data_IF_932345774060
#
_entry.id   IF_932345774060
#
_cell.length_a   1.000
_cell.length_b   1.000
_cell.length_c   1.000
_cell.angle_alpha   90.00
_cell.angle_beta   90.00
_cell.angle_gamma   90.00
#
_symmetry.space_group_name_H-M   'P 1'
#
loop_
_entity.id
_entity.type
_entity.pdbx_description
1 polymer ?
#
# COMPACT_ATOMS: atom_id res chain seq x y z
N UNK A 1 -6.27 17.43 17.75
CA UNK A 1 -7.14 17.77 18.87
C UNK A 1 -7.81 19.31 18.66
N UNK A 2 -8.33 19.22 17.43
CA UNK A 2 -9.11 20.83 17.47
C UNK A 2 -10.83 20.08 17.24
N UNK A 3 -10.91 19.46 17.74
CA UNK A 3 -12.38 19.17 18.23
C UNK A 3 -13.16 19.74 19.05
N UNK A 4 -14.27 21.12 18.87
CA UNK A 4 -14.35 21.64 20.20
C UNK A 4 -15.90 20.92 20.54
N UNK A 5 -16.35 20.59 21.82
CA UNK A 5 -17.34 20.71 22.34
C UNK A 5 -18.37 20.39 21.60
N UNK A 6 -18.57 18.98 21.87
CA UNK A 6 -20.03 18.50 20.86
C UNK A 6 -19.33 17.93 19.42
N UNK A 7 -17.92 17.37 19.11
CA UNK A 7 -17.95 16.60 18.22
C UNK A 7 -17.62 15.42 18.95
N UNK A 8 -17.97 14.18 18.33
CA UNK A 8 -17.38 12.72 18.42
C UNK A 8 -16.61 12.50 17.06
N UNK A 9 -15.05 12.26 17.37
CA UNK A 9 -14.32 11.73 16.46
C UNK A 9 -13.89 9.84 16.41
N UNK A 10 -14.41 9.33 15.47
CA UNK A 10 -14.13 7.54 15.06
C UNK A 10 -13.63 7.94 13.81
N UNK A 11 -12.38 6.60 14.00
CA UNK A 11 -11.00 6.39 12.92
C UNK A 11 -11.21 4.93 13.00
N UNK A 12 -11.62 4.49 11.73
CA UNK A 12 -11.65 2.99 10.92
C UNK A 12 -10.57 3.20 9.90
N UNK A 13 -10.74 1.97 9.32
CA UNK A 13 -10.23 1.94 8.06
C UNK A 13 -10.69 2.19 6.85
N UNK A 14 -10.64 1.89 5.44
CA UNK A 14 -10.77 2.25 4.21
C UNK A 14 -10.45 0.63 3.58
N UNK A 15 -10.35 0.88 2.09
CA UNK A 15 -9.62 0.20 1.11
C UNK A 15 -8.51 0.84 0.37
N UNK A 16 -8.10 2.03 0.97
CA UNK A 16 -7.39 2.77 0.36
C UNK A 16 -5.70 1.90 0.76
N UNK A 17 -4.92 1.57 -0.22
CA UNK A 17 -3.73 1.01 0.20
C UNK A 17 -3.01 2.19 -0.53
N UNK A 18 -1.50 2.78 0.37
CA UNK A 18 -0.64 3.16 -0.01
C UNK A 18 0.53 2.53 -0.81
N UNK A 19 0.30 2.14 -1.64
CA UNK A 19 1.05 1.28 -2.55
C UNK A 19 2.31 1.91 -2.68
N UNK A 20 3.78 1.61 -2.55
CA UNK A 20 5.17 1.57 -2.90
C UNK A 20 5.46 0.77 -4.01
N UNK A 21 4.99 0.83 -5.50
CA UNK A 21 5.44 0.41 -6.55
C UNK A 21 6.74 0.31 -6.97
N UNK A 22 6.75 -1.00 -7.26
CA UNK A 22 8.47 -1.35 -7.99
C UNK A 22 7.97 -1.80 -9.49
N UNK A 23 8.65 -2.16 -10.47
CA UNK A 23 8.25 -2.05 -11.50
C UNK A 23 9.31 -3.48 -11.99
N UNK A 24 8.72 -4.81 -11.86
CA UNK A 24 9.34 -6.07 -11.60
C UNK A 24 10.00 -6.33 -12.71
N UNK A 25 9.34 -5.64 -13.90
CA UNK A 25 10.31 -5.89 -15.26
C UNK A 25 11.85 -5.38 -15.57
N UNK A 26 12.08 -4.49 -14.61
CA UNK A 26 12.89 -3.25 -14.93
C UNK A 26 13.94 -3.05 -13.64
N UNK A 27 15.29 -3.12 -14.58
CA UNK A 27 16.42 -3.07 -13.91
C UNK A 27 16.67 -1.83 -12.90
N UNK A 28 16.71 -1.89 -11.64
CA UNK A 28 17.45 -3.30 -10.43
C UNK A 28 16.15 -4.31 -9.86
N UNK A 29 14.70 -3.28 -9.96
CA UNK A 29 13.62 -4.17 -9.32
C UNK A 29 13.40 -5.70 -9.94
N UNK A 30 14.24 -6.07 -10.90
CA UNK A 30 13.91 -7.77 -11.79
C UNK A 30 14.33 -8.24 -10.65
N UNK A 31 15.12 -7.91 -9.66
CA UNK A 31 15.76 -8.95 -8.71
C UNK A 31 15.13 -8.54 -7.79
N UNK A 32 14.53 -9.75 -6.98
CA UNK A 32 13.47 -9.58 -5.69
C UNK A 32 14.18 -9.38 -4.71
N UNK A 33 15.60 -9.55 -4.75
CA UNK A 33 16.21 -9.76 -3.54
C UNK A 33 16.38 -7.42 -3.05
N UNK A 34 16.64 -7.23 -4.42
CA UNK A 34 16.43 -5.94 -4.27
C UNK A 34 15.14 -4.85 -4.35
N UNK A 35 14.13 -5.86 -4.48
CA UNK A 35 12.81 -5.24 -3.80
C UNK A 35 12.64 -5.51 -2.41
N UNK A 36 13.23 -6.78 -2.00
CA UNK A 36 13.18 -7.11 -0.53
C UNK A 36 13.83 -6.30 0.47
N UNK A 37 14.75 -5.74 -0.18
CA UNK A 37 16.07 -4.43 0.31
C UNK A 37 15.52 -3.52 0.53
N UNK A 38 14.40 -2.58 -0.18
CA UNK A 38 13.50 -1.55 -0.11
C UNK A 38 12.58 -1.80 0.92
N UNK A 39 11.72 -2.98 0.70
CA UNK A 39 10.74 -3.15 1.97
C UNK A 39 11.17 -3.44 3.11
N UNK A 40 12.49 -3.77 3.35
CA UNK A 40 13.45 -3.43 4.87
C UNK A 40 14.06 -2.33 5.23
N UNK A 41 13.91 -1.91 3.83
CA UNK A 41 14.40 0.20 4.18
C UNK A 41 13.75 0.86 4.91
N UNK A 42 12.85 0.67 4.26
CA UNK A 42 11.31 1.25 5.03
C UNK A 42 10.46 1.40 6.00
N UNK A 43 10.50 2.47 6.70
CA UNK A 43 10.17 2.66 8.23
C UNK A 43 8.77 3.04 8.16
N UNK A 44 7.85 2.10 7.82
CA UNK A 44 6.23 2.36 7.89
C UNK A 44 6.01 3.13 8.50
N UNK A 45 6.17 2.60 9.71
CA UNK A 45 5.67 3.79 11.15
C UNK A 45 5.86 5.47 10.92
N UNK A 46 7.17 5.56 10.49
CA UNK A 46 8.08 6.69 10.20
C UNK A 46 6.56 7.42 9.41
N UNK A 47 6.04 6.78 8.56
CA UNK A 47 5.76 7.70 7.14
C UNK A 47 3.52 7.33 7.70
N UNK A 48 3.77 6.98 8.24
CA UNK A 48 1.88 6.80 9.33
C UNK A 48 1.88 7.96 9.68
N UNK A 49 3.20 8.30 10.73
CA UNK A 49 3.21 9.37 11.72
C UNK A 49 3.03 10.74 10.81
N UNK A 50 3.90 10.96 9.98
CA UNK A 50 4.34 11.51 8.98
C UNK A 50 2.73 12.65 8.34
N UNK A 51 2.18 11.00 7.52
CA UNK A 51 0.82 11.52 7.32
C UNK A 51 -0.42 11.53 7.80
N UNK A 52 -0.77 10.40 9.39
CA UNK A 52 -1.75 10.55 9.61
C UNK A 52 -1.48 10.56 11.47
N UNK A 53 -0.41 11.17 11.26
CA UNK A 53 -0.40 11.01 13.62
C UNK A 53 -0.34 9.92 13.79
N UNK A 54 -0.40 8.69 13.35
CA UNK A 54 -0.09 7.64 13.46
C UNK A 54 -1.42 6.78 13.39
N UNK A 55 -2.28 7.37 12.96
CA UNK A 55 -3.51 6.80 12.85
C UNK A 55 -4.37 6.10 11.61
N UNK A 56 -3.48 5.69 10.64
CA UNK A 56 -3.15 4.61 9.61
C UNK A 56 -2.71 3.68 9.77
N UNK A 57 -3.11 2.34 9.52
CA UNK A 57 -3.43 0.71 9.96
C UNK A 57 -2.25 0.19 9.15
N UNK A 58 -0.71 -0.21 9.77
CA UNK A 58 0.26 -1.20 8.61
C UNK A 58 -0.44 -2.23 8.91
N UNK A 59 -0.45 -2.84 7.32
CA UNK A 59 -1.45 -3.74 7.41
C UNK A 59 0.33 -4.78 7.16
N UNK A 60 1.41 -4.77 7.57
CA UNK A 60 2.93 -5.62 7.54
C UNK A 60 3.37 -5.62 5.94
N UNK A 61 2.90 -4.37 4.99
CA UNK A 61 3.74 -4.31 3.77
C UNK A 61 2.76 -4.66 2.87
N UNK A 62 1.68 -5.62 3.46
CA UNK A 62 0.70 -6.65 2.46
C UNK A 62 -0.32 -5.75 1.65
N UNK A 63 -0.51 -6.24 0.84
CA UNK A 63 -1.50 -5.01 -0.29
C UNK A 63 -3.31 -5.28 0.06
N UNK A 64 -3.19 -5.35 0.96
CA UNK A 64 -4.74 -5.93 1.52
C UNK A 64 -5.14 -5.12 3.03
N UNK A 65 -6.22 -4.41 3.02
CA UNK A 65 -7.55 -3.98 3.52
C UNK A 65 -7.32 -4.74 4.96
N UNK A 66 -7.54 -3.73 6.26
CA UNK A 66 -8.13 -4.77 7.15
C UNK A 66 -8.97 -5.47 7.50
N UNK A 67 -10.41 -5.06 6.72
CA UNK A 67 -11.43 -5.58 6.51
C UNK A 67 -11.59 -6.82 5.78
N UNK A 68 -10.49 -6.74 4.77
CA UNK A 68 -10.78 -7.82 4.18
C UNK A 68 -10.67 -9.39 4.77
N UNK A 69 -11.99 -10.50 4.50
CA UNK A 69 -11.70 -11.62 5.20
C UNK A 69 -9.99 -12.84 4.91
N UNK A 70 -9.53 -12.46 4.58
CA UNK A 70 -8.08 -12.85 4.08
C UNK A 70 -6.90 -12.43 4.45
N UNK A 71 -7.58 -10.87 5.79
CA UNK A 71 -6.19 -10.38 6.60
C UNK A 71 -5.80 -10.88 7.50
N UNK A 72 -4.51 -11.34 7.55
CA UNK A 72 -4.48 -11.99 8.98
C UNK A 72 -3.50 -11.38 10.04
N UNK A 73 -2.96 -10.08 9.46
CA UNK A 73 -2.08 -9.11 10.80
C UNK A 73 -0.78 -9.63 10.60
N UNK A 74 -0.04 -10.39 9.29
CA UNK A 74 1.21 -10.49 9.21
C UNK A 74 2.00 -9.47 9.05
N UNK A 75 3.07 -9.95 9.72
CA UNK A 75 4.41 -8.28 9.33
C UNK A 75 5.07 -9.18 8.66
N UNK A 76 5.15 -9.37 7.11
CA UNK A 76 5.97 -9.25 6.54
C UNK A 76 7.52 -8.95 6.44
N UNK A 77 7.80 -7.45 6.60
CA UNK A 77 9.13 -6.68 6.42
C UNK A 77 9.07 -5.90 7.70
N UNK A 78 9.79 -5.99 8.50
CA UNK A 78 9.98 -4.91 9.51
C UNK A 78 10.61 -4.03 9.54
N UNK A 79 11.27 -2.90 9.40
CA UNK A 79 12.31 -1.63 9.15
C UNK A 79 13.48 -2.69 9.77
N UNK A 80 14.52 -2.63 8.86
CA UNK A 80 16.19 -3.53 9.19
C UNK A 80 16.74 -2.78 8.23
N UNK A 81 17.21 -1.72 7.87
CA UNK A 81 18.40 -1.23 7.20
C UNK A 81 19.82 -1.75 6.80
N UNK A 82 19.96 -2.68 7.79
CA UNK A 82 21.04 -3.58 7.75
C UNK A 82 21.01 -4.71 7.12
N UNK A 83 19.57 -5.34 7.10
CA UNK A 83 19.17 -6.55 6.58
C UNK A 83 19.07 -5.88 5.03
N UNK A 84 18.51 -4.66 4.62
CA UNK A 84 18.52 -4.27 3.68
C UNK A 84 19.70 -4.26 2.97
N UNK A 85 20.97 -3.58 3.45
CA UNK A 85 22.08 -3.39 3.05
C UNK A 85 22.71 -4.81 2.66
N UNK A 86 22.39 -5.53 3.39
CA UNK A 86 23.02 -7.26 3.12
C UNK A 86 22.90 -7.93 1.92
N UNK A 87 21.52 -7.68 1.42
CA UNK A 87 20.31 -7.74 0.19
C UNK A 87 20.72 -6.97 -1.12
N UNK A 88 21.73 -5.60 -0.94
CA UNK A 88 21.87 -5.21 -1.84
C UNK A 88 23.28 -6.04 -2.08
N UNK A 89 23.98 -5.97 -0.67
CA UNK A 89 25.19 -6.68 -1.57
C UNK A 89 25.05 -7.85 -2.29
N UNK A 90 24.22 -9.18 -1.43
CA UNK A 90 24.23 -10.24 -2.30
C UNK A 90 23.71 -9.70 -3.25
N UNK A 91 22.80 -8.75 -4.09
CA UNK A 91 21.70 -8.59 -4.83
C UNK A 91 23.24 -8.27 -6.35
N UNK A 92 24.37 -7.50 -5.34
CA UNK A 92 25.49 -6.53 -6.67
C UNK A 92 24.71 -5.72 -6.49
N UNK A 93 24.01 -5.32 -6.01
CA UNK A 93 23.18 -3.82 -6.60
C UNK A 93 23.74 -2.57 -5.47
N UNK A 94 24.58 -2.62 -4.75
CA UNK A 94 25.22 -1.81 -4.16
C UNK A 94 25.11 -0.55 -4.96
N UNK A 95 24.89 1.31 -4.50
CA UNK A 95 24.84 2.08 -5.31
C UNK A 95 23.78 1.85 -6.66
N UNK A 96 22.96 0.86 -7.15
CA UNK A 96 22.05 1.31 -7.88
C UNK A 96 21.45 2.48 -7.84
N UNK A 97 21.64 3.41 -9.13
CA UNK A 97 20.68 4.29 -9.61
C UNK A 97 18.82 3.90 -9.49
N UNK A 98 18.42 4.42 -8.66
CA UNK A 98 16.85 4.85 -9.20
C UNK A 98 16.44 5.92 -9.13
N UNK A 99 15.03 6.15 -9.68
CA UNK A 99 14.07 6.55 -9.76
C UNK A 99 12.94 6.81 -9.61
N UNK A 100 12.36 7.62 -8.31
CA UNK A 100 10.91 7.68 -7.46
C UNK A 100 9.91 8.86 -8.31
N UNK A 101 9.26 8.35 -9.01
CA UNK A 101 8.24 8.77 -9.90
C UNK A 101 7.13 9.12 -9.11
N UNK A 102 6.68 10.18 -8.69
CA UNK A 102 5.34 10.56 -7.85
C UNK A 102 4.64 11.46 -8.02
N UNK A 103 3.47 10.99 -8.37
CA UNK A 103 1.95 11.43 -8.55
C UNK A 103 2.44 13.47 -7.73
N UNK A 104 1.66 14.21 -8.92
CA UNK A 104 2.02 15.71 -7.59
C UNK A 104 0.56 16.06 -6.91
N UNK A 105 0.69 14.69 -6.28
CA UNK A 105 -0.12 14.27 -4.70
C UNK A 105 0.52 14.91 -3.33
N UNK A 106 -0.52 15.58 -2.53
CA UNK A 106 0.79 16.34 -1.33
C UNK A 106 1.03 14.99 -0.36
N UNK A 107 0.05 14.32 -0.40
CA UNK A 107 0.95 13.24 0.45
C UNK A 107 2.31 12.32 -0.13
N UNK A 108 1.81 11.80 -1.64
CA UNK A 108 3.02 11.23 -2.52
C UNK A 108 4.06 12.07 -2.28
N UNK A 109 4.39 13.10 -2.21
CA UNK A 109 5.40 13.96 -2.08
C UNK A 109 6.00 14.01 -0.56
N UNK A 110 5.31 14.03 -0.09
CA UNK A 110 5.74 13.96 1.59
C UNK A 110 6.20 12.60 1.69
N UNK A 111 5.94 11.74 1.38
CA UNK A 111 6.21 10.30 1.64
C UNK A 111 7.28 10.09 1.04
N UNK A 112 7.59 10.55 -0.66
CA UNK A 112 8.91 10.63 -1.04
C UNK A 112 10.34 10.79 -0.95
N UNK A 113 10.35 12.23 0.06
CA UNK A 113 11.33 12.87 0.54
C UNK A 113 11.70 11.70 1.74
N UNK A 114 10.83 10.99 2.65
CA UNK A 114 10.89 9.98 3.78
C UNK A 114 11.87 9.40 2.72
N UNK A 115 11.04 8.29 1.83
CA UNK A 115 11.86 7.24 0.85
C UNK A 115 12.92 7.47 0.22
N UNK A 116 13.27 8.65 -0.04
CA UNK A 116 14.54 9.73 -0.42
C UNK A 116 15.84 9.25 0.56
N UNK A 117 15.15 9.98 1.55
CA UNK A 117 16.22 9.75 3.02
C UNK A 117 16.62 8.52 3.59
N UNK A 118 15.27 7.99 3.47
CA UNK A 118 15.68 5.56 3.96
C UNK A 118 16.43 5.16 2.97
N UNK A 119 15.72 5.41 1.26
CA UNK A 119 16.85 4.24 0.25
C UNK A 119 18.19 4.91 0.18
N UNK A 120 18.52 5.93 0.05
CA UNK A 120 19.81 6.76 0.12
C UNK A 120 20.53 6.35 1.34
N UNK A 121 20.24 5.97 2.70
CA UNK A 121 20.78 5.50 3.91
C UNK A 121 21.20 4.33 3.74
N UNK A 122 20.42 3.05 2.91
CA UNK A 122 20.69 1.89 2.57
C UNK A 122 22.09 1.79 1.28
N UNK A 123 21.92 2.59 0.95
CA UNK A 123 23.17 2.74 -0.29
C UNK A 123 22.38 2.74 -1.87
N UNK A 124 21.21 3.13 -1.86
CA UNK A 124 20.64 3.83 -3.24
C UNK A 124 21.53 5.02 -3.61
N UNK A 125 21.36 5.45 -5.02
CA UNK A 125 21.09 6.63 -5.38
C UNK A 125 19.81 6.86 -5.62
N UNK A 126 19.28 7.83 -5.24
CA UNK A 126 17.80 8.31 -5.59
C UNK A 126 17.96 9.49 -6.06
N UNK A 127 16.75 9.49 -7.31
CA UNK A 127 16.51 10.53 -7.96
C UNK A 127 14.91 10.43 -7.80
N UNK A 128 14.44 11.91 -7.28
CA UNK A 128 12.81 12.03 -7.22
C UNK A 128 12.39 13.00 -8.72
N UNK A 129 11.25 12.48 -9.04
CA UNK A 129 10.70 12.54 -10.21
C UNK A 129 9.30 12.98 -9.80
N UNK A 130 8.47 13.67 -10.14
CA UNK A 130 7.38 14.35 -10.03
C UNK A 130 6.50 14.44 -11.52
N UNK A 131 5.41 13.50 -11.36
CA UNK A 131 4.43 14.19 -12.48
C UNK A 131 3.14 14.03 -12.58
N UNK A 132 2.60 15.19 -13.32
CA UNK A 132 1.25 16.09 -13.45
C UNK A 132 0.23 14.78 -12.83
N UNK A 133 -0.38 14.36 -11.71
CA UNK A 133 -1.55 13.89 -11.68
C UNK A 133 -3.12 14.46 -11.96
N UNK A 134 -3.86 14.03 -12.43
CA UNK A 134 -3.97 12.30 -13.53
C UNK A 134 -3.15 11.98 -14.53
N UNK A 135 -3.24 12.97 -15.62
CA UNK A 135 -3.07 12.38 -16.75
C UNK A 135 -1.24 12.23 -17.42
N UNK A 136 -0.14 12.95 -16.65
CA UNK A 136 1.17 12.44 -17.36
C UNK A 136 1.41 11.27 -16.27
N UNK A 137 1.20 11.31 -14.88
CA UNK A 137 1.61 10.10 -13.99
C UNK A 137 0.55 8.69 -14.65
N UNK A 138 -0.63 8.93 -14.86
CA UNK A 138 -1.41 7.80 -15.49
C UNK A 138 -0.74 7.36 -16.88
N UNK A 139 -0.42 7.93 -17.67
CA UNK A 139 0.03 7.90 -19.59
C UNK A 139 1.48 7.47 -19.08
N UNK A 140 2.81 8.26 -17.90
CA UNK A 140 3.29 7.19 -17.53
C UNK A 140 3.75 6.04 -17.41
N UNK A 141 3.14 5.51 -16.09
CA UNK A 141 3.41 4.68 -14.99
C UNK A 141 2.76 3.84 -15.37
N UNK A 142 1.05 3.85 -15.63
CA UNK A 142 0.14 2.76 -15.75
C UNK A 142 -0.17 2.25 -16.95
N UNK A 143 0.38 3.69 -18.07
CA UNK A 143 0.03 3.05 -19.46
C UNK A 143 1.37 2.71 -20.55
N UNK A 144 2.25 3.49 -20.13
CA UNK A 144 3.71 3.30 -20.63
C UNK A 144 4.57 2.62 -19.88
N UNK A 145 4.43 2.42 -18.38
CA UNK A 145 4.98 1.50 -17.84
C UNK A 145 6.83 2.02 -17.24
N UNK A 146 6.87 3.38 -17.76
CA UNK A 146 8.00 4.01 -18.01
C UNK A 146 8.17 4.64 -16.66
N UNK A 147 8.57 3.99 -15.70
CA UNK A 147 8.93 4.22 -14.44
C UNK A 147 9.75 2.78 -13.50
N UNK A 148 10.56 3.66 -12.93
CA UNK A 148 11.29 2.40 -11.97
C UNK A 148 10.63 2.01 -10.68
N UNK A 149 10.21 2.98 -9.54
CA UNK A 149 9.35 2.94 -8.60
C UNK A 149 8.64 4.17 -8.67
N UNK A 150 7.57 4.11 -7.98
CA UNK A 150 6.67 4.77 -7.79
C UNK A 150 5.56 5.01 -6.61
N UNK A 151 4.81 5.84 -6.30
CA UNK A 151 3.98 5.16 -5.41
C UNK A 151 2.33 6.20 -5.39
N UNK A 152 1.40 5.34 -5.15
CA UNK A 152 -0.40 5.78 -5.35
C UNK A 152 -1.03 4.78 -4.51
N UNK A 153 -2.39 5.58 -3.86
CA UNK A 153 -3.34 4.75 -3.28
C UNK A 153 -3.91 4.58 -4.12
N UNK A 154 -4.37 3.25 -4.18
CA UNK A 154 -5.14 2.41 -4.61
C UNK A 154 -6.70 2.14 -3.46
N UNK A 155 -7.56 2.24 -4.11
CA UNK A 155 -9.17 2.84 -3.26
C UNK A 155 -9.96 1.41 -3.54
N UNK A 156 -9.51 0.42 -4.87
CA UNK A 156 -10.64 -0.08 -5.40
C UNK A 156 -10.82 -1.30 -4.08
N UNK A 157 -12.14 -1.67 -3.96
CA UNK A 157 -12.30 -3.46 -2.93
C UNK A 157 -11.63 -4.42 -3.83
N UNK A 158 -10.72 -5.22 -3.11
CA UNK A 158 -10.19 -6.29 -3.12
C UNK A 158 -9.80 -6.52 -4.86
N UNK A 159 -8.65 -5.68 -5.31
CA UNK A 159 -8.19 -5.32 -6.32
C UNK A 159 -6.71 -6.17 -6.28
N UNK A 160 -6.94 -7.01 -5.39
CA UNK A 160 -5.11 -7.93 -5.38
C UNK A 160 -5.50 -8.98 -6.72
N UNK A 161 -6.47 -9.47 -7.34
CA UNK A 161 -6.16 -10.04 -8.37
C UNK A 161 -6.14 -8.92 -9.56
N UNK A 162 -6.40 -8.02 -9.34
CA UNK A 162 -6.11 -6.74 -10.59
C UNK A 162 -4.75 -6.57 -11.20
N UNK A 163 -4.07 -6.07 -9.32
CA UNK A 163 -2.55 -5.78 -9.42
C UNK A 163 -1.95 -6.84 -9.70
N UNK A 164 -1.97 -7.82 -9.33
CA UNK A 164 -1.15 -9.05 -9.21
C UNK A 164 -1.46 -10.06 -10.18
N UNK A 165 -2.54 -10.45 -10.91
CA UNK A 165 -2.86 -11.54 -11.45
C UNK A 165 -2.49 -11.42 -13.03
N UNK A 166 -2.76 -10.04 -13.28
CA UNK A 166 -2.51 -9.64 -14.82
C UNK A 166 -0.48 -9.31 -14.77
N UNK A 167 0.42 -10.12 -15.21
CA UNK A 167 1.49 -9.68 -15.53
C UNK A 167 2.05 -8.47 -16.52
N UNK A 168 0.78 -8.30 -17.42
CA UNK A 168 0.80 -6.42 -18.12
C UNK A 168 0.47 -5.89 -17.57
N UNK A 169 0.07 -5.76 -16.25
CA UNK A 169 -0.31 -4.70 -15.57
C UNK A 169 1.04 -3.55 -15.00
N UNK A 170 0.53 -2.71 -14.49
CA UNK A 170 1.36 -1.42 -14.42
C UNK A 170 2.86 -1.87 -13.68
N UNK A 171 3.00 -2.89 -12.72
CA UNK A 171 3.44 -3.67 -11.89
C UNK A 171 4.51 -4.16 -12.35
N UNK A 172 4.42 -5.24 -13.44
CA UNK A 172 4.91 -5.96 -14.52
C UNK A 172 4.97 -7.14 -13.19
N UNK A 173 4.07 -7.94 -12.71
CA UNK A 173 4.32 -8.79 -11.18
C UNK A 173 4.08 -10.36 -12.19
N UNK A 174 5.08 -11.02 -12.37
CA UNK A 174 4.83 -12.31 -13.27
C UNK A 174 5.05 -13.22 -11.98
N UNK A 175 4.57 -14.10 -11.41
CA UNK A 175 4.34 -14.79 -10.73
C UNK A 175 3.54 -16.19 -11.14
N UNK A 176 3.47 -16.98 -11.70
CA UNK A 176 3.16 -18.20 -12.30
C UNK A 176 2.29 -18.59 -10.91
N UNK A 177 2.75 -18.79 -9.93
CA UNK A 177 2.49 -19.69 -8.62
C UNK A 177 1.30 -18.50 -7.61
N UNK A 178 1.33 -16.95 -8.00
CA UNK A 178 0.34 -16.14 -7.73
C UNK A 178 -0.97 -16.20 -8.51
N UNK A 179 -0.90 -16.33 -9.76
CA UNK A 179 -1.88 -16.61 -10.66
C UNK A 179 -2.75 -18.06 -10.36
N UNK A 180 -1.89 -19.04 -10.41
CA UNK A 180 -2.16 -20.26 -9.95
C UNK A 180 -3.37 -20.29 -8.77
N UNK A 181 -2.74 -19.51 -7.72
CA UNK A 181 -3.52 -19.64 -5.91
C UNK A 181 -4.93 -18.19 -6.32
N UNK A 182 -4.69 -17.85 -7.36
CA UNK A 182 -5.81 -16.53 -7.56
C UNK A 182 -6.76 -16.90 -8.73
N UNK A 183 -6.05 -17.94 -9.33
CA UNK A 183 -7.69 -18.87 -10.14
C UNK A 183 -7.90 -19.86 -9.45
N UNK A 184 -7.51 -20.53 -8.53
CA UNK A 184 -7.88 -21.21 -7.32
C UNK A 184 -9.27 -21.30 -6.19
N UNK A 185 -8.38 -19.88 -6.00
CA UNK A 185 -9.54 -18.85 -4.87
C UNK A 185 -10.85 -18.81 -5.77
N UNK A 186 -10.95 -18.43 -7.11
CA UNK A 186 -11.86 -17.81 -7.83
C UNK A 186 -12.96 -18.84 -7.90
N UNK A 187 -12.70 -20.15 -7.98
CA UNK A 187 -13.01 -21.33 -8.74
C UNK A 187 -13.70 -21.62 -7.38
N UNK A 188 -13.14 -21.46 -6.36
CA UNK A 188 -13.26 -22.84 -4.99
C UNK A 188 -14.76 -22.20 -4.13
N UNK A 189 -14.88 -22.75 -3.35
CA UNK A 189 -16.11 -22.82 -2.88
C UNK A 189 -15.92 -21.72 -2.17
N UNK A 190 -16.54 -20.57 -1.18
CA UNK A 190 -16.86 -19.01 -0.77
C UNK A 190 -16.04 -19.70 0.42
N UNK A 191 -16.13 -21.08 1.59
CA UNK A 191 -15.54 -21.37 2.74
C UNK A 191 -14.03 -21.52 2.73
N UNK A 192 -13.36 -21.18 1.18
CA UNK A 192 -11.89 -22.17 0.82
C UNK A 192 -11.48 -20.91 0.62
N UNK A 193 -12.62 -19.79 -0.04
CA UNK A 193 -11.78 -18.13 -0.99
C UNK A 193 -10.69 -17.59 0.31
N UNK A 194 -11.14 -17.63 1.21
CA UNK A 194 -10.14 -16.31 2.25
C UNK A 194 -8.92 -16.68 2.38
N UNK A 195 -8.75 -18.38 2.52
CA UNK A 195 -7.51 -19.25 2.75
C UNK A 195 -6.42 -19.08 1.54
N UNK A 196 -7.28 -19.30 0.31
CA UNK A 196 -6.41 -19.17 -0.73
C UNK A 196 -5.98 -17.68 -1.15
N UNK A 197 -7.26 -16.84 -0.54
CA UNK A 197 -6.02 -15.50 -1.48
C UNK A 197 -4.88 -15.21 -0.05
N UNK A 198 -5.24 -15.85 1.33
CA UNK A 198 -3.84 -15.27 1.87
C UNK A 198 -2.91 -16.07 1.36
N UNK A 199 -3.12 -16.85 0.99
CA UNK A 199 -1.46 -18.01 0.11
C UNK A 199 -1.17 -17.45 -1.21
N UNK A 200 -2.32 -16.37 -1.91
CA UNK A 200 -1.60 -15.55 -2.48
C UNK A 200 -0.97 -14.55 -2.51
N UNK A 201 -1.52 -13.89 -1.19
CA UNK A 201 -0.96 -12.63 -0.75
C UNK A 201 0.69 -13.24 0.07
N UNK A 202 0.46 -14.51 1.15
CA UNK A 202 2.34 -14.60 1.31
C UNK A 202 3.18 -14.94 0.02
N UNK A 203 2.27 -15.29 -1.49
CA UNK A 203 3.64 -16.00 -2.35
C UNK A 203 3.91 -13.79 -2.90
N UNK A 204 2.57 -12.92 -3.30
CA UNK A 204 3.56 -11.91 -3.32
C UNK A 204 4.57 -11.05 -2.39
N UNK A 205 3.97 -11.59 -0.89
CA UNK A 205 4.78 -10.73 -0.50
C UNK A 205 6.34 -11.25 -0.26
N UNK A 206 6.24 -12.78 -0.52
CA UNK A 206 7.63 -13.12 -1.03
C UNK A 206 8.36 -13.12 -1.60
N UNK A 207 7.79 -12.77 -2.60
CA UNK A 207 8.19 -12.23 -3.89
C UNK A 207 8.76 -10.80 -3.93
N UNK A 208 8.32 -10.23 -2.94
CA UNK A 208 8.21 -8.53 -2.60
C UNK A 208 7.83 -7.68 -4.29
N UNK A 209 6.79 -8.18 -4.52
CA UNK A 209 5.87 -7.72 -5.68
C UNK A 209 5.58 -6.06 -5.80
N UNK A 210 5.10 -5.89 -4.52
CA UNK A 210 5.07 -4.75 -4.22
C UNK A 210 5.28 -4.34 -2.68
N UNK A 211 5.22 -3.14 -2.01
CA UNK A 211 5.32 -2.83 -0.53
C UNK A 211 3.60 -1.77 -0.40
N UNK A 212 3.09 -2.21 0.90
CA UNK A 212 1.89 -1.41 1.20
C UNK A 212 2.40 -0.59 2.42
N UNK A 213 2.51 0.65 1.87
CA UNK A 213 3.03 1.86 2.95
C UNK A 213 1.97 1.63 4.45
N UNK A 214 0.86 1.82 4.11
CA UNK A 214 -0.30 2.05 5.09
C UNK A 214 -1.52 1.62 4.18
N UNK A 215 -2.39 1.56 5.03
CA UNK A 215 -3.62 1.28 4.82
C UNK A 215 -4.57 2.63 5.46
N UNK A 216 -5.03 3.63 4.65
CA UNK A 216 -5.49 4.87 4.81
C UNK A 216 -6.83 5.16 5.54
N UNK A 217 -6.69 5.93 6.81
CA UNK A 217 -7.72 5.76 7.96
C UNK A 217 -8.92 6.47 7.44
N UNK A 218 -10.10 5.98 7.65
CA UNK A 218 -11.30 6.90 7.67
C UNK A 218 -11.48 7.32 9.13
N UNK A 219 -11.25 8.86 8.82
CA UNK A 219 -11.40 9.90 9.76
C UNK A 219 -12.91 10.10 10.02
N UNK A 220 -13.93 9.85 11.07
CA UNK A 220 -15.17 10.59 10.94
C UNK A 220 -15.66 11.21 12.17
N UNK A 221 -16.12 12.37 11.43
CA UNK A 221 -16.52 13.54 12.54
C UNK A 221 -18.16 13.70 12.75
N UNK A 222 -18.67 13.63 14.00
CA UNK A 222 -20.09 13.91 14.18
C UNK A 222 -20.30 14.12 15.48
N UNK A 223 -21.68 14.98 15.03
CA UNK A 223 -22.38 15.61 16.36
C UNK A 223 -22.38 14.62 17.09
N UNK A 224 -22.06 14.69 18.54
CA UNK A 224 -22.45 14.28 19.79
C UNK A 224 -24.09 13.48 19.42
N UNK A 225 -24.09 12.42 19.45
CA UNK A 225 -25.55 12.16 19.86
C UNK A 225 -25.67 11.14 18.30
N UNK A 226 -24.93 11.48 17.42
CA UNK A 226 -25.28 10.31 16.14
C UNK A 226 -24.66 9.12 16.24
N UNK A 227 -25.58 8.66 16.35
CA UNK A 227 -24.65 6.62 15.91
C UNK A 227 -25.33 6.39 14.65
N UNK A 228 -24.54 5.07 14.59
CA UNK A 228 -24.98 4.22 13.12
C UNK A 228 -24.20 4.48 12.11
N UNK A 229 -23.12 5.28 12.07
CA UNK A 229 -21.77 5.47 10.95
C UNK A 229 -20.89 4.27 11.63
N UNK A 230 -20.94 3.38 10.52
CA UNK A 230 -19.66 2.50 10.59
C UNK A 230 -18.42 3.01 9.78
N UNK A 231 -17.29 3.08 10.97
CA UNK A 231 -15.89 4.10 10.65
C UNK A 231 -14.97 3.03 9.83
N UNK A 232 -15.36 1.46 9.36
CA UNK A 232 -14.79 0.96 8.59
C UNK A 232 -15.38 0.99 7.45
N UNK A 233 -15.21 1.41 6.30
CA UNK A 233 -15.47 1.43 4.97
C UNK A 233 -14.88 0.71 4.04
N UNK A 234 -15.34 -0.07 2.97
CA UNK A 234 -14.72 -1.25 1.91
C UNK A 234 -15.44 -0.50 0.60
N UNK A 235 -16.00 0.75 0.43
CA UNK A 235 -16.41 1.49 -0.44
C UNK A 235 -16.72 3.12 -0.31
N UNK A 236 -16.41 3.80 -0.99
CA UNK A 236 -16.31 5.06 -0.68
C UNK A 236 -18.30 6.04 -0.21
N UNK A 237 -19.02 5.04 -0.62
CA UNK A 237 -20.62 5.37 -0.24
C UNK A 237 -20.69 5.51 1.19
N UNK A 238 -21.32 6.44 2.05
CA UNK A 238 -21.60 6.65 3.00
C UNK A 238 -23.08 5.86 3.01
N UNK A 239 -22.90 4.78 3.92
CA UNK A 239 -24.17 4.03 4.54
C UNK A 239 -25.04 4.53 5.59
N UNK A 240 -25.98 5.27 5.09
CA UNK A 240 -27.14 6.54 5.75
C UNK A 240 -28.05 5.59 6.45
N UNK A 241 -28.56 4.46 5.96
CA UNK A 241 -29.67 3.36 6.34
C UNK A 241 -29.79 3.54 8.22
N UNK A 242 -28.76 3.42 8.80
CA UNK A 242 -28.57 2.91 10.00
C UNK A 242 -28.28 4.10 11.09
N UNK A 243 -28.23 5.93 10.42
CA UNK A 243 -28.09 6.61 11.20
C UNK A 243 -29.13 7.17 11.61
N UNK A 244 -28.86 7.58 13.25
CA UNK A 244 -29.70 8.09 13.92
C UNK A 244 -29.20 9.11 14.76
N UNK A 245 -29.59 10.48 14.87
CA UNK A 245 -29.74 11.25 16.27
C UNK A 245 -30.31 11.02 17.27
N UNK A 246 -29.30 11.52 18.67
CA UNK A 246 -30.56 11.10 19.80
C UNK A 246 -31.00 13.08 19.50
N UNK A 247 -32.20 13.19 19.68
CA UNK A 247 -32.76 14.77 20.38
C UNK A 247 -31.88 15.28 20.89
N UNK A 248 -30.58 16.09 20.87
CA UNK A 248 -30.40 16.89 22.56
C UNK A 248 -31.66 17.30 22.76
N UNK A 249 -32.50 17.18 23.76
CA UNK A 249 -33.12 18.46 24.60
C UNK A 249 -32.18 19.47 25.04
#
# INVERSE_FOLDING_TARGET
DDVKDGIATEVGTTNGEVLLSMNNARAPFDDPRVRQAVAYAVDRSAANDILWNGLAKDTGGAPIPPTDPWFEGKHYYNYDPDKARQLLTEAGAEGAEITLTTPTLPYAQTVAELLYSQLTEVGFKVTLESAEFPAVWLGQVMGAKDYQMSLISHVEPRDVPTLFGDPDYYLNYDSPRTRELLAQADSAPEKDYPKLMAQAVDQIMADAGALTLMNMPNIVLTRAGVRGLHPDQVTDALILRDLTSADTD
#
